data_IF_328288271522
#
_entry.id   IF_328288271522
#
_cell.length_a   1.000
_cell.length_b   1.000
_cell.length_c   1.000
_cell.angle_alpha   90.00
_cell.angle_beta   90.00
_cell.angle_gamma   90.00
#
_symmetry.space_group_name_H-M   'P 1'
#
loop_
_entity.id
_entity.type
_entity.pdbx_description
1 polymer ?
#
# COMPACT_ATOMS: atom_id res chain seq x y z
N UNK A 1 -26.17 -2.02 15.53
CA UNK A 1 -25.96 -2.38 14.91
C UNK A 1 -24.40 -2.53 14.24
N UNK A 2 -23.72 -3.37 14.59
CA UNK A 2 -22.42 -2.77 14.35
C UNK A 2 -21.97 -2.10 12.94
N UNK A 3 -21.73 -0.78 12.10
CA UNK A 3 -21.18 -0.61 10.94
C UNK A 3 -20.48 -1.11 10.62
N UNK A 4 -20.52 -2.11 9.30
CA UNK A 4 -19.72 -3.08 8.22
C UNK A 4 -18.54 -1.51 8.17
N UNK A 5 -17.49 -2.10 8.73
CA UNK A 5 -16.09 -1.21 8.92
C UNK A 5 -15.71 -0.92 7.48
N UNK A 6 -15.88 -2.13 6.39
CA UNK A 6 -15.35 -2.06 5.14
C UNK A 6 -16.81 -2.09 4.58
N UNK A 7 -16.66 -0.78 3.27
CA UNK A 7 -17.84 -1.23 2.41
C UNK A 7 -17.26 -2.37 1.24
N UNK A 8 -19.13 -2.54 1.10
CA UNK A 8 -18.18 -4.21 -0.39
C UNK A 8 -18.61 -3.04 -1.61
N UNK A 9 -17.28 -4.20 -2.16
CA UNK A 9 -16.68 -3.54 -3.54
C UNK A 9 -17.92 -3.43 -4.42
N UNK A 10 -18.53 -3.81 -4.28
CA UNK A 10 -19.71 -3.76 -5.63
C UNK A 10 -20.77 -2.72 -5.26
N UNK A 11 -20.57 -2.42 -3.83
CA UNK A 11 -21.33 -0.88 -3.85
C UNK A 11 -20.82 0.35 -3.64
N UNK A 12 -19.50 0.33 -3.50
CA UNK A 12 -18.55 1.79 -3.83
C UNK A 12 -17.03 0.99 -4.00
N UNK A 13 -16.67 0.67 -5.25
CA UNK A 13 -14.99 0.38 -5.21
C UNK A 13 -14.60 1.43 -4.99
N UNK A 14 -14.39 2.53 -4.75
CA UNK A 14 -13.79 4.06 -4.26
C UNK A 14 -13.53 3.57 -2.88
N UNK A 15 -14.54 3.83 -2.15
CA UNK A 15 -14.16 3.45 -0.50
C UNK A 15 -14.13 2.08 -0.28
N UNK A 16 -14.48 1.15 -1.40
CA UNK A 16 -13.97 -0.18 -0.38
C UNK A 16 -12.29 -0.40 -0.23
N UNK A 17 -11.79 0.28 -1.48
CA UNK A 17 -10.20 0.70 -1.46
C UNK A 17 -9.59 1.05 -0.65
N UNK A 18 -10.27 2.35 -0.37
CA UNK A 18 -9.69 3.62 0.87
C UNK A 18 -10.04 2.27 2.27
N UNK A 19 -11.35 1.99 2.72
CA UNK A 19 -11.35 1.06 3.72
C UNK A 19 -10.51 0.09 3.70
N UNK A 20 -10.17 -0.66 3.14
CA UNK A 20 -9.05 -1.57 3.16
C UNK A 20 -7.56 -1.36 3.37
N UNK A 21 -7.15 -0.46 2.50
CA UNK A 21 -5.81 0.61 2.81
C UNK A 21 -5.95 1.11 4.37
N UNK A 22 -7.31 1.81 5.18
CA UNK A 22 -7.15 1.82 6.46
C UNK A 22 -6.94 0.98 6.82
N UNK A 23 -8.06 -0.16 6.96
CA UNK A 23 -8.10 -0.70 8.09
C UNK A 23 -6.88 -2.23 7.93
N UNK A 24 -6.33 -2.18 7.04
CA UNK A 24 -5.54 -3.22 6.85
C UNK A 24 -3.84 -2.30 7.63
N UNK A 25 -3.95 -0.95 7.95
CA UNK A 25 -2.76 -0.10 8.63
C UNK A 25 -1.77 -0.22 7.20
N UNK A 26 -2.30 0.20 6.06
CA UNK A 26 -0.91 0.05 5.05
C UNK A 26 -0.70 1.36 4.59
N UNK A 27 -1.62 2.67 4.72
CA UNK A 27 -1.25 3.91 4.46
C UNK A 27 -2.72 4.76 4.19
N UNK A 28 -1.74 6.02 5.18
CA UNK A 28 -2.67 7.12 5.05
C UNK A 28 -2.62 8.23 4.73
N UNK A 29 -3.17 9.19 4.74
CA UNK A 29 -2.91 10.29 3.73
C UNK A 29 -1.82 11.78 4.33
N UNK A 30 -1.43 12.05 3.96
CA UNK A 30 -0.34 12.91 4.81
C UNK A 30 -1.01 14.11 4.98
N UNK A 31 -0.58 14.51 6.83
CA UNK A 31 -1.69 15.65 6.95
C UNK A 31 -1.43 16.91 6.86
N UNK A 32 0.11 17.05 6.18
CA UNK A 32 0.76 18.28 6.07
C UNK A 32 0.70 18.79 4.76
N UNK A 33 0.63 18.09 3.70
CA UNK A 33 0.95 17.79 2.03
C UNK A 33 0.07 17.40 1.76
N UNK A 34 -0.77 18.33 0.75
CA UNK A 34 -1.82 17.19 0.40
C UNK A 34 -1.40 16.74 -1.25
N UNK A 35 -1.90 15.67 -1.13
CA UNK A 35 -1.62 14.55 -2.60
C UNK A 35 -0.36 13.23 -2.33
N UNK A 36 0.00 13.38 -0.77
CA UNK A 36 0.65 12.67 -0.51
C UNK A 36 0.33 11.87 0.44
N UNK A 37 0.95 10.81 0.60
CA UNK A 37 0.59 9.66 1.09
C UNK A 37 2.18 9.08 2.49
N UNK A 38 1.66 8.91 3.78
CA UNK A 38 2.23 8.10 4.70
C UNK A 38 2.21 6.62 4.80
N UNK A 39 3.27 6.01 4.02
CA UNK A 39 3.00 4.67 4.07
C UNK A 39 3.54 3.96 5.23
N UNK A 40 2.61 2.84 5.88
CA UNK A 40 2.88 2.66 7.54
C UNK A 40 3.48 1.09 7.27
N UNK A 41 3.74 0.68 8.45
CA UNK A 41 4.82 -0.50 8.54
C UNK A 41 4.16 -1.62 7.82
N UNK A 42 2.60 -2.36 7.79
CA UNK A 42 2.54 -3.21 6.29
C UNK A 42 2.60 -2.73 5.36
N UNK A 43 2.32 -1.57 5.12
CA UNK A 43 2.78 -1.25 3.61
C UNK A 43 3.97 -1.19 3.26
N UNK A 44 5.11 -0.64 3.92
CA UNK A 44 6.28 -0.48 3.95
C UNK A 44 6.95 -2.40 3.62
N UNK A 45 6.45 -3.18 4.80
CA UNK A 45 7.07 -4.16 4.58
C UNK A 45 6.73 -5.01 3.48
N UNK A 46 5.83 -4.84 2.33
CA UNK A 46 5.34 -5.46 1.27
C UNK A 46 6.02 -4.49 0.27
N UNK A 47 6.32 -3.45 0.69
CA UNK A 47 6.91 -2.88 -0.84
C UNK A 47 8.18 -3.35 -0.40
N UNK A 48 8.86 -3.54 1.09
CA UNK A 48 10.54 -4.14 0.53
C UNK A 48 10.51 -5.66 0.24
N UNK A 49 9.83 -6.33 0.30
CA UNK A 49 9.67 -7.77 -0.33
C UNK A 49 9.58 -7.39 -2.07
N UNK A 50 8.95 -6.79 -2.39
CA UNK A 50 8.69 -6.68 -4.01
C UNK A 50 10.23 -5.90 -4.49
N UNK A 51 10.69 -5.00 -3.71
CA UNK A 51 12.01 -4.22 -4.08
C UNK A 51 12.94 -5.16 -4.11
N UNK A 52 12.41 -5.83 -3.12
CA UNK A 52 13.46 -7.20 -3.24
C UNK A 52 13.85 -7.94 -3.92
N UNK A 53 12.47 -8.82 -4.34
CA UNK A 53 12.65 -9.40 -5.66
C UNK A 53 12.88 -9.01 -6.54
N UNK A 54 12.51 -7.67 -7.05
CA UNK A 54 12.86 -7.39 -8.25
C UNK A 54 14.09 -6.58 -8.58
N UNK A 55 15.04 -6.38 -7.58
CA UNK A 55 16.46 -6.40 -7.57
C UNK A 55 17.21 -7.36 -7.78
N UNK A 56 17.13 -8.80 -6.94
CA UNK A 56 17.46 -9.80 -7.20
C UNK A 56 17.48 -10.27 -8.52
N UNK A 57 16.33 -10.41 -9.40
CA UNK A 57 15.94 -10.53 -10.71
C UNK A 57 16.95 -9.56 -11.78
N UNK A 58 16.94 -8.14 -11.26
CA UNK A 58 17.74 -7.50 -12.32
C UNK A 58 18.93 -7.86 -11.98
N UNK A 59 19.74 -7.74 -10.84
CA UNK A 59 21.19 -8.21 -10.43
C UNK A 59 21.51 -9.89 -10.98
N UNK A 60 20.71 -10.32 -11.24
CA UNK A 60 20.78 -11.63 -12.04
C UNK A 60 21.30 -11.72 -13.48
N UNK A 61 20.73 -10.31 -13.61
CA UNK A 61 20.86 -9.99 -15.52
C UNK A 61 22.50 -9.36 -15.60
N UNK A 62 22.89 -8.89 -14.90
CA UNK A 62 24.54 -8.30 -14.42
C UNK A 62 24.52 -6.39 -14.33
N UNK A 63 23.27 -6.31 -13.91
CA UNK A 63 22.99 -4.71 -13.55
C UNK A 63 23.27 -4.15 -12.27
N UNK A 64 23.96 -2.99 -12.23
CA UNK A 64 23.68 -2.89 -10.82
C UNK A 64 22.82 -1.26 -10.10
N UNK A 65 22.51 -1.28 -9.68
CA UNK A 65 21.82 0.50 -9.25
C UNK A 65 23.03 0.98 -8.76
N UNK A 66 23.09 2.38 -9.05
CA UNK A 66 23.77 3.85 -8.87
C UNK A 66 23.99 4.18 -7.76
#
# INVERSE_FOLDING_TARGET
MPKDVITTRAKDYNQWYLDIVREADMAEVAEVVRGCIVVKANGWAVWELMQRGLDDRIKETGHSNL
#
